data_IF_542565147772
#
_entry.id   IF_542565147772
#
_cell.length_a   1.000
_cell.length_b   1.000
_cell.length_c   1.000
_cell.angle_alpha   90.00
_cell.angle_beta   90.00
_cell.angle_gamma   90.00
#
_symmetry.space_group_name_H-M   'P 1'
#
loop_
_entity.id
_entity.type
_entity.pdbx_description
1 polymer ?
#
# COMPACT_ATOMS: atom_id res chain seq x y z
N UNK A 1 4.95 -17.54 -3.35
CA UNK A 1 5.04 -16.02 -4.10
C UNK A 1 5.26 -14.86 -3.33
N UNK A 2 6.28 -14.18 -3.49
CA UNK A 2 7.29 -13.06 -2.88
C UNK A 2 6.29 -12.38 -3.48
N UNK A 3 5.67 -11.11 -3.01
CA UNK A 3 4.52 -10.11 -3.71
C UNK A 3 5.64 -8.79 -3.15
N UNK A 4 5.42 -8.14 -4.14
CA UNK A 4 6.25 -6.88 -4.50
C UNK A 4 5.28 -5.61 -4.01
N UNK A 5 5.69 -4.77 -3.22
CA UNK A 5 4.94 -3.69 -3.21
C UNK A 5 6.10 -2.37 -3.46
N UNK A 6 5.44 -1.44 -4.39
CA UNK A 6 5.87 -0.52 -5.20
C UNK A 6 5.37 0.64 -4.71
N UNK A 7 5.43 1.60 -3.93
CA UNK A 7 5.16 3.11 -4.10
C UNK A 7 5.99 3.54 -5.51
N UNK A 8 5.50 3.87 -6.25
CA UNK A 8 5.90 4.56 -8.09
C UNK A 8 5.55 6.28 -7.42
N UNK A 9 6.90 6.51 -7.99
CA UNK A 9 6.98 8.22 -7.99
C UNK A 9 6.10 8.55 -9.34
N UNK A 10 4.63 8.53 -9.03
CA UNK A 10 3.66 9.12 -10.00
C UNK A 10 2.42 9.68 -9.54
N UNK A 11 2.27 10.72 -10.63
CA UNK A 11 0.67 11.43 -10.44
C UNK A 11 -0.10 11.07 -10.40
N UNK A 12 -0.87 9.73 -9.09
CA UNK A 12 -1.87 9.35 -9.71
C UNK A 12 -2.84 10.44 -8.98
N UNK A 13 -3.87 10.55 -9.27
CA UNK A 13 -5.04 11.23 -8.63
C UNK A 13 -5.64 10.80 -8.09
N UNK A 14 -5.75 11.61 -6.73
CA UNK A 14 -6.32 11.24 -6.08
C UNK A 14 -7.79 11.44 -5.95
N UNK A 15 -7.99 10.11 -5.96
CA UNK A 15 -9.79 10.06 -6.24
C UNK A 15 -10.37 9.09 -6.62
N UNK A 16 -9.32 7.66 -6.62
CA UNK A 16 -9.84 6.00 -7.42
C UNK A 16 -9.76 5.27 -5.37
N UNK A 17 -10.51 5.63 -4.98
CA UNK A 17 -10.85 4.70 -3.43
C UNK A 17 -10.94 3.23 -3.77
N UNK A 18 -9.92 2.25 -4.04
CA UNK A 18 -10.04 0.38 -3.96
C UNK A 18 -9.96 0.56 -2.43
N UNK A 19 -11.19 0.04 -2.11
CA UNK A 19 -11.17 -0.59 -0.97
C UNK A 19 -10.84 -1.73 -0.92
N UNK A 20 -9.89 -2.30 -1.06
CA UNK A 20 -9.14 -3.75 -0.50
C UNK A 20 -9.74 -4.62 1.04
N UNK A 21 -11.08 -5.01 0.44
CA UNK A 21 -11.28 -5.40 1.74
C UNK A 21 -10.66 -6.88 1.69
N UNK A 22 -9.53 -7.08 2.72
CA UNK A 22 -9.03 -8.30 2.79
C UNK A 22 -9.88 -9.11 3.95
N UNK A 23 -11.13 -10.02 3.40
CA UNK A 23 -11.90 -11.21 4.44
C UNK A 23 -11.63 -12.36 3.31
N UNK A 24 -10.71 -13.03 4.24
CA UNK A 24 -10.36 -14.79 3.87
C UNK A 24 -11.72 -15.20 4.20
N UNK A 25 -12.43 -15.44 3.77
CA UNK A 25 -13.64 -16.55 4.02
C UNK A 25 -13.35 -17.99 3.13
N UNK A 26 -13.11 -18.76 4.28
CA UNK A 26 -12.83 -20.60 3.16
C UNK A 26 -13.95 -20.44 3.81
N UNK A 27 -14.54 -20.96 2.25
CA UNK A 27 -15.75 -22.25 2.52
C UNK A 27 -15.61 -23.54 2.03
N UNK A 28 -14.81 -24.25 2.25
CA UNK A 28 -14.72 -25.17 2.06
C UNK A 28 -16.23 -26.13 0.96
N UNK A 29 -15.91 -26.08 -0.22
CA UNK A 29 -16.68 -27.13 -0.93
C UNK A 29 -16.46 -28.74 -0.53
N UNK A 30 -17.28 -29.46 -0.39
CA UNK A 30 -17.26 -30.84 -0.58
C UNK A 30 -17.48 -31.47 -1.34
N UNK A 31 -16.74 -31.82 -2.37
CA UNK A 31 -17.01 -33.28 -3.55
C UNK A 31 -16.92 -34.28 -3.04
N UNK A 32 -18.27 -34.97 -3.38
CA UNK A 32 -18.30 -36.24 -2.93
C UNK A 32 -17.55 -37.33 -4.38
N UNK A 33 -16.88 -38.22 -3.11
CA UNK A 33 -16.80 -39.93 -4.32
C UNK A 33 -16.48 -40.93 -3.28
N UNK A 34 -17.45 -41.53 -2.88
CA UNK A 34 -16.94 -43.31 -3.07
C UNK A 34 -15.51 -43.72 -2.15
N UNK A 35 -14.95 -44.12 -1.13
CA UNK A 35 -16.22 -45.56 -0.65
C UNK A 35 -15.34 -46.09 -0.05
N UNK A 36 -15.23 -46.52 1.27
CA UNK A 36 -14.93 -47.54 1.72
C UNK A 36 -14.55 -48.28 3.38
N UNK A 37 -15.58 -48.91 4.10
CA UNK A 37 -15.94 -48.79 5.49
C UNK A 37 -14.56 -49.24 6.02
N UNK A 38 -14.54 -48.36 7.39
CA UNK A 38 -14.07 -48.58 8.27
C UNK A 38 -14.74 -48.15 10.19
N UNK A 39 -15.01 -49.55 10.46
CA UNK A 39 -16.08 -48.73 11.86
C UNK A 39 -15.61 -48.57 12.76
N UNK A 40 -15.77 -47.31 13.48
CA UNK A 40 -15.50 -46.93 15.05
C UNK A 40 -16.36 -45.90 15.61
N UNK A 41 -16.59 -46.19 16.82
CA UNK A 41 -17.15 -46.05 18.21
C UNK A 41 -17.60 -44.13 18.18
N UNK A 42 -18.64 -43.78 17.94
CA UNK A 42 -18.86 -42.53 19.00
C UNK A 42 -19.05 -42.34 20.53
N UNK A 43 -19.02 -41.12 20.91
CA UNK A 43 -19.20 -40.82 22.05
C UNK A 43 -20.21 -39.94 22.33
N UNK A 44 -21.46 -40.00 22.74
CA UNK A 44 -22.24 -38.97 22.68
C UNK A 44 -22.24 -37.92 23.48
N UNK A 45 -22.20 -37.03 23.10
CA UNK A 45 -22.64 -35.39 23.69
C UNK A 45 -23.98 -34.89 23.72
N UNK A 46 -24.97 -34.50 24.12
CA UNK A 46 -26.25 -33.67 24.33
C UNK A 46 -26.17 -32.41 23.66
N UNK A 47 -26.65 -32.46 22.93
CA UNK A 47 -27.32 -30.88 22.22
C UNK A 47 -28.67 -30.72 23.26
N UNK A 48 -28.29 -29.34 24.14
CA UNK A 48 -29.28 -28.84 25.17
C UNK A 48 -29.84 -27.65 24.25
N UNK A 49 -30.78 -27.75 23.55
CA UNK A 49 -32.18 -26.64 23.53
C UNK A 49 -32.39 -25.14 24.17
N UNK A 50 -32.21 -24.42 23.98
CA UNK A 50 -32.48 -23.03 24.68
C UNK A 50 -33.52 -22.40 24.12
N UNK A 51 -34.25 -22.05 24.66
CA UNK A 51 -35.42 -21.48 23.76
C UNK A 51 -35.25 -20.13 23.50
N UNK A 52 -36.81 -19.66 22.46
CA UNK A 52 -36.51 -18.30 22.35
C UNK A 52 -37.22 -17.55 23.08
N UNK A 53 -36.97 -16.24 23.17
CA UNK A 53 -37.68 -15.27 23.86
C UNK A 53 -38.85 -14.51 23.07
N UNK A 54 -39.83 -13.90 23.66
CA UNK A 54 -41.14 -13.25 23.10
C UNK A 54 -40.70 -11.86 22.87
N UNK A 55 -41.97 -11.77 21.72
CA UNK A 55 -42.02 -10.44 21.28
C UNK A 55 -42.35 -9.20 22.35
N UNK A 56 -42.48 -7.96 22.13
CA UNK A 56 -42.68 -6.82 22.93
C UNK A 56 -43.78 -6.24 22.75
N UNK A 57 -44.68 -5.90 23.80
CA UNK A 57 -45.81 -6.09 24.37
C UNK A 57 -46.25 -4.17 23.53
N UNK A 58 -47.32 -4.14 23.47
CA UNK A 58 -48.09 -2.56 23.16
C UNK A 58 -48.70 -2.25 24.00
N UNK A 59 -48.38 -0.83 24.67
CA UNK A 59 -49.14 0.09 25.34
C UNK A 59 -49.02 1.51 24.30
N UNK A 60 -49.98 2.44 23.76
CA UNK A 60 -50.93 2.32 24.11
C UNK A 60 -50.75 4.27 24.47
N UNK A 61 -51.78 5.16 23.82
CA UNK A 61 -51.71 6.36 24.10
C UNK A 61 -51.75 7.03 25.58
N UNK A 62 -51.05 8.78 25.49
CA UNK A 62 -51.64 9.20 26.63
C UNK A 62 -51.22 10.70 25.76
N UNK A 63 -52.23 11.47 25.76
CA UNK A 63 -51.95 13.15 25.07
C UNK A 63 -51.10 13.96 26.08
N UNK A 64 -50.34 14.75 25.36
CA UNK A 64 -49.85 15.94 25.82
C UNK A 64 -49.93 17.08 24.56
N UNK A 65 -50.51 18.30 24.99
CA UNK A 65 -51.04 19.29 24.00
C UNK A 65 -49.56 19.91 24.16
N UNK A 66 -49.53 20.87 23.28
CA UNK A 66 -49.06 22.45 22.53
C UNK A 66 -48.28 23.13 23.37
N UNK A 67 -47.28 23.36 22.43
CA UNK A 67 -46.43 24.47 22.17
C UNK A 67 -45.80 25.16 21.00
N UNK A 68 -46.69 25.95 19.78
CA UNK A 68 -46.14 26.20 18.41
C UNK A 68 -44.86 27.43 18.73
N UNK A 69 -44.00 26.96 18.72
CA UNK A 69 -42.95 28.19 18.21
C UNK A 69 -42.85 28.33 16.82
N UNK A 70 -43.09 29.26 16.41
CA UNK A 70 -42.56 29.39 14.84
C UNK A 70 -41.28 30.37 14.80
N UNK A 71 -40.41 29.69 14.75
CA UNK A 71 -38.77 29.80 14.03
C UNK A 71 -38.76 30.43 13.15
N UNK A 72 -38.75 31.79 12.72
CA UNK A 72 -38.12 32.48 11.13
C UNK A 72 -37.20 31.65 10.72
N UNK A 73 -37.14 31.09 9.44
CA UNK A 73 -35.97 30.59 8.75
C UNK A 73 -35.65 31.92 8.07
N UNK A 74 -34.31 32.48 8.74
CA UNK A 74 -33.78 33.51 7.32
C UNK A 74 -33.28 32.76 6.20
N UNK A 75 -33.47 32.77 5.26
CA UNK A 75 -32.69 32.54 3.89
C UNK A 75 -31.87 33.47 3.16
N UNK A 76 -30.09 33.02 3.95
CA UNK A 76 -28.86 33.92 3.58
C UNK A 76 -28.50 32.67 2.35
N UNK A 77 -28.90 33.70 1.46
CA UNK A 77 -27.91 32.94 0.47
C UNK A 77 -26.55 32.70 0.46
N UNK A 78 -25.84 31.69 0.35
CA UNK A 78 -24.76 30.84 -0.10
C UNK A 78 -24.42 31.39 -1.35
N UNK A 79 -23.38 32.75 -1.42
CA UNK A 79 -22.55 32.63 -2.59
C UNK A 79 -21.48 31.81 -2.75
N UNK A 80 -21.63 31.40 -4.07
CA UNK A 80 -20.40 30.20 -3.97
C UNK A 80 -18.84 30.53 -3.73
N UNK A 81 -17.62 29.70 -3.54
CA UNK A 81 -16.71 30.36 -3.67
C UNK A 81 -16.27 30.51 -5.23
N UNK A 82 -15.67 31.54 -5.33
CA UNK A 82 -15.20 32.21 -6.69
C UNK A 82 -13.75 30.78 -6.89
N UNK A 83 -14.01 30.15 -8.20
CA UNK A 83 -12.82 29.55 -9.04
C UNK A 83 -11.50 30.46 -8.29
N UNK A 84 -10.11 29.42 -8.60
CA UNK A 84 -9.05 29.83 -8.43
C UNK A 84 -8.74 31.07 -9.91
N UNK A 85 -8.01 31.97 -9.06
CA UNK A 85 -7.50 33.29 -9.86
C UNK A 85 -6.35 33.03 -10.53
N UNK A 86 -6.43 33.30 -11.96
CA UNK A 86 -5.27 33.09 -12.95
C UNK A 86 -4.06 32.66 -12.28
N UNK A 87 -2.82 33.91 -11.72
CA UNK A 87 -2.49 34.01 -11.01
C UNK A 87 -2.10 32.37 -10.42
N UNK A 88 -2.60 32.00 -9.67
CA UNK A 88 -2.44 30.46 -8.52
C UNK A 88 -2.46 29.50 -9.59
N UNK A 89 -3.05 29.69 -11.18
CA UNK A 89 -2.47 28.76 -12.13
C UNK A 89 -1.69 29.09 -12.14
N UNK A 90 -0.61 29.61 -12.72
CA UNK A 90 0.68 29.83 -13.50
C UNK A 90 1.80 29.36 -12.41
N UNK A 91 1.61 29.79 -11.16
CA UNK A 91 2.50 29.06 -10.20
C UNK A 91 2.31 27.36 -10.25
N UNK A 92 1.26 27.08 -10.03
CA UNK A 92 1.17 25.68 -10.02
C UNK A 92 1.76 24.87 -11.37
N UNK A 93 1.66 25.27 -12.51
CA UNK A 93 1.88 24.86 -13.90
C UNK A 93 3.57 24.89 -13.82
N UNK A 94 4.27 26.12 -13.25
CA UNK A 94 5.81 26.26 -13.61
C UNK A 94 6.69 25.11 -12.68
N UNK A 95 5.56 24.70 -11.45
CA UNK A 95 5.85 24.38 -10.08
C UNK A 95 6.09 22.32 -10.71
N UNK A 96 5.38 22.20 -11.47
CA UNK A 96 4.88 20.89 -12.41
C UNK A 96 5.78 20.93 -13.74
N UNK A 97 6.38 21.55 -13.89
CA UNK A 97 7.33 21.52 -15.52
C UNK A 97 8.44 21.15 -14.87
N UNK A 98 9.18 21.80 -13.63
CA UNK A 98 9.95 21.26 -12.72
C UNK A 98 10.40 20.01 -12.64
N UNK A 99 9.09 19.23 -12.05
CA UNK A 99 8.83 18.14 -11.44
C UNK A 99 8.86 16.98 -12.61
N UNK A 100 8.20 17.45 -13.68
CA UNK A 100 8.56 16.79 -14.81
C UNK A 100 9.88 16.55 -15.36
N UNK A 101 10.63 17.86 -15.02
CA UNK A 101 12.39 17.94 -15.80
C UNK A 101 12.41 16.71 -15.08
N UNK A 102 12.62 16.72 -13.83
CA UNK A 102 13.30 15.72 -12.76
C UNK A 102 13.25 14.47 -13.04
N UNK A 103 11.87 14.49 -12.73
CA UNK A 103 11.14 12.94 -13.69
C UNK A 103 11.77 12.41 -14.86
N UNK A 104 11.99 13.37 -15.47
CA UNK A 104 12.15 12.46 -17.11
C UNK A 104 14.07 12.45 -17.08
N UNK A 105 14.37 13.65 -17.02
CA UNK A 105 15.69 13.29 -16.95
C UNK A 105 17.17 13.12 -16.21
N UNK A 106 16.72 13.28 -14.55
CA UNK A 106 17.27 13.00 -13.18
C UNK A 106 17.26 11.29 -12.99
N UNK A 107 15.96 10.97 -12.81
CA UNK A 107 15.42 9.82 -12.78
C UNK A 107 15.44 9.16 -13.83
N UNK A 108 15.05 9.35 -15.08
CA UNK A 108 15.27 8.76 -16.02
C UNK A 108 13.41 7.50 -16.53
N UNK A 109 12.44 8.41 -15.78
CA UNK A 109 10.86 8.10 -16.42
C UNK A 109 10.59 8.69 -17.83
N UNK A 110 9.86 7.52 -18.49
CA UNK A 110 9.03 7.92 -20.14
C UNK A 110 7.97 7.68 -19.55
N UNK A 111 7.41 8.66 -20.49
CA UNK A 111 5.73 8.86 -20.62
C UNK A 111 5.57 9.68 -21.97
N UNK A 112 5.66 8.99 -23.06
CA UNK A 112 6.06 9.75 -24.37
C UNK A 112 4.61 9.85 -24.29
N UNK A 113 3.17 9.59 -24.09
CA UNK A 113 2.11 9.76 -24.63
C UNK A 113 1.35 10.50 -23.89
N UNK A 114 1.56 11.26 -22.64
CA UNK A 114 1.10 11.61 -21.50
C UNK A 114 2.02 13.11 -20.66
N UNK A 115 1.20 13.98 -20.89
CA UNK A 115 1.70 15.13 -19.81
C UNK A 115 1.24 15.26 -18.46
N UNK A 116 2.04 16.00 -17.69
CA UNK A 116 1.46 16.40 -16.27
C UNK A 116 0.54 17.61 -16.49
N UNK A 117 -0.88 17.60 -15.57
CA UNK A 117 -1.74 18.69 -15.74
C UNK A 117 -2.85 18.50 -14.64
N UNK A 118 -3.04 19.55 -14.16
CA UNK A 118 -4.59 19.62 -13.19
C UNK A 118 -5.54 19.15 -14.14
N UNK A 119 -6.34 18.58 -13.84
CA UNK A 119 -7.71 17.72 -13.68
C UNK A 119 -8.55 18.16 -12.92
N UNK A 120 -9.87 18.79 -12.88
CA UNK A 120 -10.76 19.51 -12.00
C UNK A 120 -9.97 19.73 -10.65
N UNK A 121 -8.94 20.70 -10.75
CA UNK A 121 -8.21 21.08 -9.78
C UNK A 121 -6.75 20.04 -9.25
N UNK A 122 -7.18 18.49 -9.63
CA UNK A 122 -6.50 17.80 -9.04
C UNK A 122 -5.18 17.06 -10.15
N UNK A 123 -3.88 16.86 -9.59
CA UNK A 123 -2.91 16.65 -10.22
C UNK A 123 -3.22 15.24 -10.88
N UNK A 124 -3.03 15.08 -12.19
CA UNK A 124 -2.73 13.76 -13.31
C UNK A 124 -2.18 14.18 -14.17
N UNK A 125 -2.54 13.10 -15.26
CA UNK A 125 -1.58 12.92 -16.45
C UNK A 125 -2.94 13.07 -17.56
N UNK A 126 -2.56 13.75 -18.58
CA UNK A 126 -3.38 14.06 -19.73
C UNK A 126 -2.92 13.63 -21.25
N UNK A 127 -3.56 12.50 -22.30
CA UNK A 127 -3.03 12.08 -23.08
C UNK A 127 -2.53 13.29 -23.81
N UNK A 128 -1.45 13.23 -24.90
CA UNK A 128 -1.01 13.76 -25.53
C UNK A 128 -1.27 13.78 -27.17
N UNK A 129 -1.38 12.11 -27.42
CA UNK A 129 -1.46 11.27 -28.85
C UNK A 129 -2.70 10.03 -27.96
N UNK A 130 -2.61 9.68 -29.11
CA UNK A 130 -4.14 8.43 -28.97
C UNK A 130 -3.13 7.26 -28.48
N UNK A 131 -3.77 7.01 -27.52
CA UNK A 131 -3.61 5.23 -26.75
C UNK A 131 -3.86 4.36 -26.87
N UNK A 132 -3.56 3.39 -27.35
CA UNK A 132 -4.05 2.23 -28.24
C UNK A 132 -4.20 1.19 -26.77
N UNK A 133 -5.05 0.14 -27.30
CA UNK A 133 -5.18 -0.80 -25.96
C UNK A 133 -3.92 -1.67 -25.75
N UNK A 134 -2.97 -1.88 -24.60
CA UNK A 134 -2.15 -2.21 -24.16
C UNK A 134 -0.67 -1.25 -24.57
N UNK A 135 -0.89 0.21 -24.53
CA UNK A 135 0.44 0.90 -25.33
C UNK A 135 0.92 1.19 -23.37
N UNK A 136 2.43 1.07 -24.47
CA UNK A 136 3.17 1.41 -23.01
C UNK A 136 2.69 3.04 -22.59
N UNK A 137 2.28 3.06 -21.68
CA UNK A 137 1.90 4.62 -20.72
C UNK A 137 3.14 5.35 -20.13
N UNK A 138 3.01 4.69 -19.05
CA UNK A 138 4.24 5.28 -18.62
C UNK A 138 5.58 3.76 -18.09
N UNK A 139 7.10 4.39 -18.11
CA UNK A 139 8.08 3.37 -17.45
C UNK A 139 8.52 3.75 -16.50
N UNK A 140 9.09 3.46 -15.44
CA UNK A 140 9.35 3.76 -14.20
C UNK A 140 10.73 3.22 -14.04
N UNK A 141 12.25 3.52 -13.43
CA UNK A 141 13.12 2.97 -13.53
C UNK A 141 13.00 2.07 -11.85
N UNK A 142 13.15 0.54 -11.51
CA UNK A 142 12.99 0.15 -10.92
C UNK A 142 13.54 0.53 -9.33
N UNK A 143 14.83 1.22 -9.47
CA UNK A 143 15.67 2.07 -8.61
C UNK A 143 15.00 2.75 -7.97
N UNK A 144 14.35 3.63 -9.10
CA UNK A 144 13.62 5.08 -8.66
C UNK A 144 12.42 4.82 -7.39
N UNK A 145 11.90 4.10 -7.52
CA UNK A 145 10.67 3.79 -6.76
C UNK A 145 10.89 3.24 -5.18
N UNK A 146 10.08 3.17 -4.11
CA UNK A 146 10.46 3.01 -2.61
C UNK A 146 9.59 1.38 -3.33
N UNK A 147 10.51 0.24 -3.26
CA UNK A 147 9.95 -0.87 -2.99
C UNK A 147 10.35 -2.10 -1.92
N UNK A 148 9.31 -2.77 -1.29
CA UNK A 148 9.44 -3.85 -0.26
C UNK A 148 8.91 -4.99 -1.17
N UNK A 149 9.65 -6.18 -0.27
CA UNK A 149 9.46 -7.82 -0.51
C UNK A 149 8.85 -8.34 1.01
N UNK A 150 8.01 -9.19 0.81
CA UNK A 150 7.85 -10.54 2.13
C UNK A 150 8.86 -10.29 2.90
N UNK A 151 10.16 -10.77 2.05
CA UNK A 151 11.27 -11.65 2.85
C UNK A 151 12.18 -10.86 2.65
N UNK A 152 12.43 -9.47 2.65
CA UNK A 152 13.15 -8.32 2.64
C UNK A 152 13.88 -7.54 3.88
N UNK A 153 15.20 -8.33 4.11
CA UNK A 153 15.62 -7.75 4.99
C UNK A 153 15.85 -5.80 5.54
N UNK A 154 15.46 -5.79 7.25
CA UNK A 154 15.44 -4.27 7.30
C UNK A 154 16.75 -3.47 6.95
N UNK A 155 16.59 -2.73 6.06
CA UNK A 155 17.31 -1.94 5.49
C UNK A 155 18.41 -0.57 6.13
N UNK A 156 17.78 -0.58 7.54
CA UNK A 156 18.07 1.08 8.15
C UNK A 156 18.12 -0.16 10.08
N UNK A 157 19.10 -0.82 9.65
CA UNK A 157 18.51 -1.57 11.05
C UNK A 157 19.16 -0.44 12.23
N UNK A 158 20.14 0.58 12.19
CA UNK A 158 20.85 1.49 13.15
C UNK A 158 19.07 2.23 13.63
N UNK A 159 17.61 2.27 12.77
CA UNK A 159 17.26 3.44 12.63
C UNK A 159 15.82 2.46 13.66
N UNK A 160 15.73 1.40 13.03
CA UNK A 160 14.35 0.74 12.74
C UNK A 160 15.11 -0.65 13.31
N UNK A 161 14.25 -1.65 14.18
CA UNK A 161 14.69 -2.34 14.86
C UNK A 161 14.27 -3.95 13.77
N UNK A 162 15.19 -4.73 13.28
CA UNK A 162 14.98 -6.11 12.83
C UNK A 162 13.87 -6.89 12.84
N UNK A 163 13.59 -6.88 14.28
CA UNK A 163 12.21 -7.67 14.66
C UNK A 163 10.95 -7.02 14.50
N UNK A 164 10.96 -5.50 14.25
CA UNK A 164 10.01 -4.88 14.24
C UNK A 164 9.15 -4.61 12.66
N UNK A 165 10.84 -4.54 11.64
CA UNK A 165 10.31 -4.61 10.49
C UNK A 165 10.07 -6.06 9.83
N UNK A 166 10.46 -7.01 10.26
CA UNK A 166 10.12 -8.06 10.63
C UNK A 166 8.74 -8.42 10.42
N UNK A 167 8.37 -8.22 11.51
CA UNK A 167 6.72 -8.72 11.87
C UNK A 167 5.94 -7.65 11.12
N UNK A 168 6.54 -6.30 10.71
CA UNK A 168 5.50 -5.15 10.00
C UNK A 168 4.88 -5.61 8.47
N UNK A 169 3.75 -5.07 8.69
CA UNK A 169 2.71 -5.45 7.05
C UNK A 169 3.49 -4.62 5.97
N UNK A 170 3.53 -4.62 4.99
CA UNK A 170 3.99 -4.27 3.38
C UNK A 170 3.75 -2.60 3.56
N UNK A 171 2.30 -2.15 3.98
CA UNK A 171 2.38 -1.04 4.15
C UNK A 171 2.95 0.03 5.21
N UNK A 172 3.59 -0.72 6.08
CA UNK A 172 4.44 -0.07 7.37
C UNK A 172 5.64 -0.08 6.74
N UNK A 173 5.81 -1.55 6.37
CA UNK A 173 7.60 -1.15 5.53
C UNK A 173 7.67 0.06 4.60
N UNK A 174 7.05 0.00 3.42
CA UNK A 174 7.03 1.14 2.94
C UNK A 174 7.04 2.66 2.86
N UNK A 175 6.32 2.66 4.40
CA UNK A 175 5.80 3.98 5.47
C UNK A 175 7.29 4.11 5.76
N UNK A 176 7.85 3.45 6.51
CA UNK A 176 9.16 3.68 6.87
C UNK A 176 10.30 3.73 5.95
N UNK A 177 10.14 2.89 4.61
CA UNK A 177 11.23 3.55 3.91
C UNK A 177 10.87 5.21 2.98
N UNK A 178 9.40 5.12 2.71
CA UNK A 178 9.33 7.06 2.57
C UNK A 178 9.50 7.57 4.01
N UNK A 179 9.26 7.51 4.67
CA UNK A 179 9.77 8.45 6.21
C UNK A 179 11.06 8.69 6.37
N UNK A 180 12.05 7.47 5.83
CA UNK A 180 13.43 7.26 6.23
C UNK A 180 14.36 7.65 4.56
N UNK A 181 13.72 8.23 3.52
CA UNK A 181 13.77 9.49 2.04
C UNK A 181 13.30 10.68 2.46
N UNK A 182 12.42 10.65 3.58
CA UNK A 182 11.88 12.52 4.09
C UNK A 182 13.10 12.79 4.55
N UNK A 183 13.26 11.89 5.75
CA UNK A 183 14.24 12.70 7.15
C UNK A 183 16.02 12.99 5.98
N UNK A 184 16.14 12.60 4.92
CA UNK A 184 17.29 12.84 4.10
C UNK A 184 17.34 14.59 3.62
N UNK A 185 15.73 14.66 3.23
CA UNK A 185 15.57 15.71 2.92
C UNK A 185 16.04 16.29 1.52
N UNK A 186 17.23 17.22 1.18
CA UNK A 186 17.51 17.94 0.22
C UNK A 186 18.61 17.35 0.03
N UNK A 187 18.77 16.07 0.71
CA UNK A 187 19.94 14.78 0.18
C UNK A 187 19.45 13.24 0.07
N UNK A 188 17.82 13.62 -0.52
CA UNK A 188 16.96 12.29 -1.03
C UNK A 188 16.62 12.94 -2.39
N UNK A 189 17.49 11.94 -3.40
CA UNK A 189 17.04 11.75 -4.81
C UNK A 189 15.57 11.76 -4.88
N UNK A 190 14.62 11.58 -4.30
CA UNK A 190 13.22 11.24 -4.01
C UNK A 190 12.44 12.45 -3.55
N UNK A 191 13.21 13.32 -3.31
CA UNK A 191 12.97 14.73 -2.51
C UNK A 191 12.04 15.38 -3.23
N UNK A 192 12.32 16.02 -4.52
CA UNK A 192 11.13 16.09 -5.52
C UNK A 192 9.36 15.58 -5.92
N UNK A 193 9.78 14.51 -5.33
CA UNK A 193 8.60 13.67 -5.32
C UNK A 193 8.09 13.81 -3.76
N UNK A 194 8.61 13.90 -3.17
CA UNK A 194 8.03 13.63 -1.63
C UNK A 194 7.58 14.85 -0.97
N UNK A 195 8.06 15.99 -1.60
CA UNK A 195 7.95 17.39 -1.22
C UNK A 195 6.59 17.52 -2.20
N UNK A 196 6.05 16.97 -3.32
CA UNK A 196 4.86 16.94 -3.63
C UNK A 196 3.76 15.82 -3.76
N UNK A 197 3.77 15.03 -2.81
CA UNK A 197 2.55 14.42 -1.78
C UNK A 197 1.45 14.54 -1.37
N UNK A 198 0.47 14.59 -0.88
CA UNK A 198 -0.22 15.05 -0.10
C UNK A 198 -0.32 15.11 1.13
N UNK A 199 -0.32 16.29 1.58
CA UNK A 199 -0.05 16.44 3.16
C UNK A 199 -1.18 15.53 4.04
N UNK A 200 -2.15 15.52 3.34
CA UNK A 200 -3.29 14.74 4.02
C UNK A 200 -4.29 14.03 3.48
N UNK A 201 -5.27 13.03 3.62
CA UNK A 201 -5.93 12.20 3.12
C UNK A 201 -7.51 12.64 3.38
N UNK A 202 -8.16 12.18 2.89
CA UNK A 202 -10.07 12.40 2.99
C UNK A 202 -10.54 11.49 2.82
N UNK A 203 -9.54 10.08 3.53
CA UNK A 203 -9.76 8.84 4.09
C UNK A 203 -10.96 8.80 4.94
N UNK A 204 -11.62 7.81 5.41
CA UNK A 204 -12.25 7.24 6.63
C UNK A 204 -11.75 7.42 8.23
N UNK A 205 -10.20 6.75 7.97
CA UNK A 205 -9.07 6.68 9.03
C UNK A 205 -8.74 7.76 9.32
N UNK A 206 -8.81 8.95 8.47
CA UNK A 206 -8.44 10.49 9.53
C UNK A 206 -9.72 11.57 9.34
N UNK A 207 -10.72 10.63 9.29
CA UNK A 207 -12.11 11.66 9.91
C UNK A 207 -12.51 11.75 11.07
N UNK A 208 -13.28 12.62 11.65
CA UNK A 208 -13.73 12.50 13.15
C UNK A 208 -14.89 12.05 13.35
N UNK A 209 -14.89 12.16 14.83
CA UNK A 209 -16.51 11.01 15.17
C UNK A 209 -17.34 11.79 14.32
N UNK A 210 -17.74 12.48 14.46
CA UNK A 210 -18.90 13.59 13.49
C UNK A 210 -18.56 12.87 11.85
N UNK A 211 -17.88 13.74 11.40
CA UNK A 211 -17.96 12.52 10.10
C UNK A 211 -18.12 12.03 9.88
N UNK A 212 -17.57 10.63 10.90
CA UNK A 212 -17.94 8.64 10.26
C UNK A 212 -19.64 9.14 10.68
N UNK A 213 -20.32 9.55 11.33
CA UNK A 213 -21.51 9.25 12.09
C UNK A 213 -22.00 10.00 10.87
N UNK A 214 -21.71 10.67 10.02
CA UNK A 214 -22.33 11.20 8.69
C UNK A 214 -22.58 10.05 7.49
N UNK A 215 -21.79 8.96 8.12
CA UNK A 215 -21.42 7.92 7.13
C UNK A 215 -22.94 6.96 6.77
N UNK A 216 -23.84 7.32 8.42
CA UNK A 216 -25.37 6.28 8.80
C UNK A 216 -24.78 4.94 8.86
N UNK A 217 -23.63 4.55 8.79
CA UNK A 217 -23.42 2.73 8.41
C UNK A 217 -22.40 2.68 9.62
N UNK A 218 -22.97 1.77 10.40
CA UNK A 218 -22.22 1.51 11.83
C UNK A 218 -21.09 0.63 11.77
N UNK A 219 -21.09 -0.24 10.17
CA UNK A 219 -20.01 -1.00 10.08
C UNK A 219 -19.10 -0.27 9.60
N UNK A 220 -19.12 0.70 8.62
CA UNK A 220 -18.16 1.25 7.97
C UNK A 220 -17.29 2.05 8.95
N UNK A 221 -17.96 3.01 9.84
CA UNK A 221 -17.42 3.18 11.21
C UNK A 221 -16.70 2.92 12.22
N UNK A 222 -16.60 1.45 12.47
CA UNK A 222 -16.40 0.36 13.09
C UNK A 222 -14.95 0.02 12.58
N UNK A 223 -14.81 -0.39 10.99
CA UNK A 223 -13.75 -0.51 10.52
C UNK A 223 -12.88 0.51 10.38
N UNK A 224 -13.49 1.88 10.06
CA UNK A 224 -12.26 2.77 10.55
C UNK A 224 -11.76 3.17 11.45
N UNK A 225 -12.53 2.90 12.49
CA UNK A 225 -11.96 2.99 14.32
C UNK A 225 -11.07 2.34 14.52
N UNK A 226 -11.42 0.93 13.87
CA UNK A 226 -10.36 -0.25 14.26
C UNK A 226 -9.15 0.15 12.86
N UNK A 227 -8.91 0.18 12.07
CA UNK A 227 -7.97 0.61 11.48
C UNK A 227 -7.35 1.94 11.99
N UNK A 228 -7.63 3.39 12.79
CA UNK A 228 -6.97 3.93 13.05
C UNK A 228 -5.98 3.31 14.65
N UNK A 229 -7.27 2.69 15.36
CA UNK A 229 -6.91 2.02 16.54
C UNK A 229 -5.68 0.69 16.44
N UNK A 230 -5.73 0.32 15.27
CA UNK A 230 -4.52 -0.58 14.31
C UNK A 230 -3.07 0.26 14.30
N UNK A 231 -3.29 1.12 13.46
CA UNK A 231 -1.91 2.47 12.78
C UNK A 231 -1.44 2.86 14.31
N UNK A 232 -2.19 3.21 15.38
CA UNK A 232 -1.38 3.77 16.70
C UNK A 232 -0.82 2.29 17.24
N UNK A 233 -1.11 1.17 17.19
CA UNK A 233 -0.12 -0.28 17.76
C UNK A 233 0.65 -0.10 16.78
N UNK A 234 1.24 -0.02 15.48
CA UNK A 234 1.50 -0.06 14.55
C UNK A 234 3.34 0.96 15.53
N UNK A 235 2.38 1.99 15.61
CA UNK A 235 3.49 3.43 16.32
C UNK A 235 3.79 3.17 17.66
N UNK A 236 3.04 2.22 18.44
CA UNK A 236 3.26 2.04 19.85
C UNK A 236 4.52 1.27 19.69
N UNK A 237 4.19 0.02 19.07
CA UNK A 237 5.59 -1.08 18.90
C UNK A 237 6.18 -0.72 18.07
N UNK A 238 6.83 0.37 17.66
CA UNK A 238 7.94 1.17 16.70
C UNK A 238 8.33 1.62 17.97
N UNK A 239 7.67 2.47 18.52
CA UNK A 239 8.22 3.09 20.20
C UNK A 239 8.93 2.60 21.31
N UNK A 240 8.45 1.02 21.22
CA UNK A 240 8.52 0.15 22.34
C UNK A 240 10.08 -0.05 21.73
N UNK A 241 9.95 -0.64 20.04
CA UNK A 241 11.56 -1.34 19.52
C UNK A 241 12.35 -0.41 19.59
N UNK A 242 12.66 1.01 19.21
CA UNK A 242 13.12 1.80 18.27
C UNK A 242 12.94 3.13 18.96
N UNK A 243 13.13 3.24 19.94
CA UNK A 243 12.78 4.65 21.01
C UNK A 243 13.33 6.15 20.09
N UNK A 244 14.64 5.90 19.84
CA UNK A 244 14.59 6.92 18.92
C UNK A 244 14.88 6.94 17.85
N UNK A 245 13.85 6.42 17.33
CA UNK A 245 13.75 6.98 15.38
C UNK A 245 13.09 8.12 15.21
N UNK A 246 12.77 8.76 16.25
CA UNK A 246 12.12 10.23 15.97
C UNK A 246 11.14 10.38 15.24
N UNK A 247 10.58 9.57 14.96
CA UNK A 247 9.10 9.61 13.99
C UNK A 247 7.95 9.99 15.01
N UNK A 248 7.01 11.17 14.51
CA UNK A 248 5.65 11.10 15.13
C UNK A 248 4.82 10.46 15.02
N UNK A 249 3.61 10.07 15.79
CA UNK A 249 2.74 9.35 15.10
C UNK A 249 1.83 9.49 14.19
N UNK A 250 1.06 11.08 13.84
CA UNK A 250 1.22 11.97 12.49
C UNK A 250 1.27 11.19 11.42
N UNK A 251 3.24 11.63 11.27
CA UNK A 251 4.13 10.70 10.30
C UNK A 251 3.53 9.56 9.52
N UNK A 252 3.52 8.71 10.68
CA UNK A 252 3.91 6.99 10.42
C UNK A 252 2.08 6.91 9.84
N UNK A 253 1.55 7.87 10.45
CA UNK A 253 0.04 7.45 9.78
C UNK A 253 -0.38 7.81 8.97
N UNK A 254 0.60 9.55 8.42
CA UNK A 254 0.45 9.38 7.02
C UNK A 254 1.31 9.21 6.29
N UNK A 255 2.29 8.78 6.08
CA UNK A 255 3.28 7.69 5.23
C UNK A 255 2.35 6.68 4.93
N UNK A 256 1.93 6.09 5.89
CA UNK A 256 0.76 4.42 5.72
C UNK A 256 -0.30 4.86 5.08
N UNK A 257 -0.52 5.89 5.38
CA UNK A 257 -1.71 6.24 4.14
C UNK A 257 -1.29 7.04 2.14
N UNK A 258 -0.28 7.37 2.45
CA UNK A 258 0.80 7.54 1.80
C UNK A 258 0.99 5.82 0.33
N UNK A 259 1.23 5.26 1.44
CA UNK A 259 1.30 4.03 1.03
C UNK A 259 0.05 3.21 0.81
N UNK A 260 -1.22 3.06 0.74
CA UNK A 260 -2.37 2.63 1.15
C UNK A 260 -2.91 3.50 -0.62
N UNK A 261 -2.66 4.69 -0.89
CA UNK A 261 -3.45 5.21 -1.53
C UNK A 261 -2.19 5.07 -3.11
N UNK A 262 -1.29 4.90 -2.75
CA UNK A 262 -0.39 5.05 -4.21
C UNK A 262 0.59 3.88 -4.30
N UNK A 263 0.18 2.70 -3.21
CA UNK A 263 1.17 1.61 -3.88
C UNK A 263 1.20 0.74 -4.81
N UNK A 264 1.19 0.04 -5.65
CA UNK A 264 1.04 -0.95 -5.98
C UNK A 264 1.62 -2.32 -5.93
N UNK A 265 0.65 -3.32 -5.92
CA UNK A 265 1.12 -4.40 -5.59
C UNK A 265 1.53 -5.63 -7.37
N UNK A 266 2.45 -6.55 -6.82
CA UNK A 266 1.90 -7.37 -7.97
C UNK A 266 3.19 -8.50 -8.28
N UNK A 267 2.84 -9.65 -8.62
CA UNK A 267 4.43 -10.90 -8.74
C UNK A 267 5.19 -9.91 -9.33
N UNK A 268 6.22 -10.74 -8.48
CA UNK A 268 7.79 -9.75 -8.25
C UNK A 268 8.45 -10.32 -9.77
N UNK A 269 7.99 -9.61 -10.70
CA UNK A 269 9.22 -10.34 -11.98
C UNK A 269 10.47 -9.69 -11.36
N UNK A 270 11.34 -10.81 -11.03
CA UNK A 270 12.51 -10.50 -10.15
C UNK A 270 13.66 -10.11 -11.17
N UNK A 271 14.70 -9.95 -10.34
CA UNK A 271 16.16 -9.58 -11.64
C UNK A 271 16.27 -9.26 -12.93
N UNK A 272 16.40 -8.10 -13.25
CA UNK A 272 16.54 -7.68 -14.92
C UNK A 272 17.31 -8.22 -15.32
N UNK A 273 17.60 -8.50 -16.31
CA UNK A 273 18.54 -9.50 -17.71
C UNK A 273 19.95 -9.18 -17.11
N UNK A 274 20.18 -7.92 -17.15
CA UNK A 274 21.38 -7.20 -16.81
C UNK A 274 21.89 -8.08 -15.57
N UNK A 275 20.89 -8.19 -13.57
CA UNK A 275 21.25 -8.71 -12.72
C UNK A 275 21.31 -10.04 -12.85
N UNK A 276 21.08 -10.27 -13.55
CA UNK A 276 20.90 -11.95 -14.09
C UNK A 276 22.39 -12.44 -14.89
N UNK A 277 22.79 -11.57 -15.57
CA UNK A 277 23.92 -11.90 -16.43
C UNK A 277 25.15 -11.58 -15.54
N UNK A 278 24.92 -10.58 -14.66
CA UNK A 278 25.76 -10.32 -13.60
C UNK A 278 25.97 -11.67 -12.66
N UNK A 279 25.25 -12.56 -11.96
CA UNK A 279 25.05 -13.63 -10.90
C UNK A 279 25.55 -14.60 -11.92
N UNK A 280 25.25 -14.93 -13.56
CA UNK A 280 25.61 -15.86 -14.01
C UNK A 280 27.42 -15.20 -14.48
N UNK A 281 27.69 -14.37 -14.17
CA UNK A 281 29.52 -13.87 -14.23
C UNK A 281 30.10 -14.08 -12.93
N UNK A 282 28.96 -13.74 -11.77
CA UNK A 282 29.71 -14.33 -11.09
C UNK A 282 30.07 -15.59 -9.84
N UNK A 283 29.02 -16.94 -10.71
CA UNK A 283 28.74 -18.10 -10.46
C UNK A 283 30.17 -18.33 -11.48
N UNK A 284 30.19 -17.99 -12.76
CA UNK A 284 31.28 -18.70 -13.57
C UNK A 284 32.50 -18.09 -12.91
N UNK A 285 32.68 -17.00 -12.56
CA UNK A 285 34.04 -16.33 -11.68
C UNK A 285 34.63 -17.15 -10.23
N UNK A 286 33.77 -17.78 -9.78
CA UNK A 286 33.97 -18.68 -7.92
C UNK A 286 34.37 -19.81 -9.02
N UNK A 287 33.03 -20.57 -9.86
CA UNK A 287 33.80 -21.53 -10.27
C UNK A 287 35.37 -21.74 -11.08
N UNK A 288 35.79 -20.69 -11.64
CA UNK A 288 36.73 -20.64 -12.25
C UNK A 288 38.06 -20.27 -11.27
N UNK A 289 37.81 -19.34 -10.35
CA UNK A 289 38.38 -19.42 -9.57
C UNK A 289 38.87 -20.71 -8.26
N UNK A 290 37.75 -21.45 -7.88
CA UNK A 290 38.44 -22.56 -7.51
C UNK A 290 39.01 -23.42 -8.05
N UNK A 291 38.37 -23.38 -8.93
CA UNK A 291 39.84 -24.64 -9.66
C UNK A 291 41.17 -23.84 -9.94
N UNK A 292 40.87 -22.97 -10.20
CA UNK A 292 42.72 -22.47 -10.16
C UNK A 292 43.22 -22.57 -8.92
N UNK A 293 42.63 -22.21 -7.59
CA UNK A 293 43.12 -22.30 -6.63
C UNK A 293 42.99 -23.78 -5.87
N UNK A 294 42.31 -25.07 -6.55
CA UNK A 294 42.81 -26.51 -6.25
C UNK A 294 41.18 -26.73 -5.36
N UNK A 295 40.11 -26.21 -4.96
CA UNK A 295 39.68 -26.13 -3.75
C UNK A 295 38.83 -26.62 -4.06
N UNK A 296 38.84 -27.76 -5.45
CA UNK A 296 37.37 -28.62 -5.43
C UNK A 296 38.27 -29.60 -6.67
N UNK A 297 37.33 -30.37 -6.94
CA UNK A 297 37.31 -30.85 -8.26
C UNK A 297 36.54 -30.52 -8.94
N UNK A 298 37.04 -30.31 -10.66
CA UNK A 298 35.90 -30.21 -11.72
C UNK A 298 34.57 -30.54 -11.60
N UNK A 299 34.21 -32.01 -10.80
CA UNK A 299 32.71 -32.18 -10.84
C UNK A 299 32.34 -31.64 -9.68
N UNK A 300 32.93 -31.34 -8.61
CA UNK A 300 32.29 -30.75 -7.63
C UNK A 300 31.77 -29.22 -7.70
N UNK A 301 32.86 -28.24 -8.44
CA UNK A 301 32.68 -27.24 -8.81
C UNK A 301 31.82 -27.33 -10.18
N UNK A 302 31.33 -27.92 -11.07
CA UNK A 302 30.76 -28.20 -11.92
C UNK A 302 29.34 -28.15 -11.44
N UNK A 303 28.77 -29.06 -10.91
CA UNK A 303 28.31 -29.09 -10.24
C UNK A 303 27.93 -28.41 -8.94
N UNK A 304 28.35 -27.49 -8.39
CA UNK A 304 28.07 -26.59 -7.65
C UNK A 304 27.22 -25.21 -8.21
N UNK A 305 28.01 -24.57 -9.66
CA UNK A 305 27.67 -23.74 -10.32
C UNK A 305 26.24 -24.27 -10.97
N UNK A 306 26.21 -25.57 -11.43
CA UNK A 306 24.64 -26.28 -12.42
C UNK A 306 23.62 -25.59 -11.18
N UNK A 307 23.89 -26.16 -9.89
CA UNK A 307 22.81 -26.15 -8.88
C UNK A 307 22.54 -24.63 -8.96
N UNK A 308 23.47 -23.49 -8.74
CA UNK A 308 22.66 -22.25 -8.62
C UNK A 308 22.50 -21.64 -10.05
N UNK A 309 23.20 -22.21 -11.20
CA UNK A 309 21.99 -21.83 -12.68
C UNK A 309 21.25 -22.30 -12.97
N UNK A 310 20.92 -23.67 -12.25
CA UNK A 310 19.41 -23.87 -12.58
C UNK A 310 18.32 -23.81 -11.32
N UNK A 311 18.81 -23.19 -10.33
CA UNK A 311 17.63 -21.81 -9.45
C UNK A 311 17.29 -21.06 -10.02
N UNK A 312 18.30 -20.30 -10.93
CA UNK A 312 18.03 -18.79 -11.91
C UNK A 312 16.40 -18.92 -12.53
N UNK A 313 16.29 -19.79 -13.28
CA UNK A 313 15.15 -20.01 -14.10
C UNK A 313 13.31 -20.27 -13.12
N UNK A 314 14.07 -21.25 -12.26
CA UNK A 314 12.96 -21.67 -11.28
C UNK A 314 11.91 -20.79 -10.33
N UNK A 315 12.91 -19.52 -10.39
CA UNK A 315 12.43 -18.55 -9.98
C UNK A 315 10.96 -17.43 -10.76
N UNK A 316 11.00 -18.24 -11.78
CA UNK A 316 10.33 -17.31 -13.21
C UNK A 316 9.04 -18.41 -13.05
N UNK A 317 8.54 -19.72 -12.20
CA UNK A 317 7.50 -20.51 -12.14
C UNK A 317 6.54 -20.54 -11.07
N UNK A 318 7.10 -19.91 -10.26
CA UNK A 318 6.19 -19.81 -9.02
C UNK A 318 5.72 -18.58 -8.48
#
# INVERSE_FOLDING_TARGET
>A
MSRVFVLLCFLLPAGVHTFVGHHHVVIGRRTASSGSDITQQAPSAAWTQAATPPPPATRCCTELRMASSKSKRSKKARTAPAGPTAAATVSRDEDLAGFLHWAGEEIGVKAPKLKGSFVDGLRGLVATQNIAKNDEMVVVPSESALVTTTDQLCPFPEWVSKDFWASSPWQVRLALLLLREKQKGAASELEPWISRLPESFGTPVSWSAAELSELQYPHLEAVAREQREEWKGYYSSLMASSPGCGVAEEELSWAIGVAYSRAFSGPYEGRGPKERLAEVAFVTALAGGSLALGLGTPDQVANGAFAVLLSIPLSLVR
#
